data_IF_447457172117
#
_entry.id   IF_447457172117
#
_cell.length_a   1.000
_cell.length_b   1.000
_cell.length_c   1.000
_cell.angle_alpha   90.00
_cell.angle_beta   90.00
_cell.angle_gamma   90.00
#
_symmetry.space_group_name_H-M   'P 1'
#
loop_
_entity.id
_entity.type
_entity.pdbx_description
1 polymer ?
#
# COMPACT_ATOMS: atom_id res chain seq x y z
N UNK A 1 10.44 -25.79 35.84
CA UNK A 1 9.27 -26.52 35.05
C UNK A 1 8.56 -24.91 34.40
N UNK A 2 8.80 -24.31 34.83
CA UNK A 2 7.61 -22.77 34.94
C UNK A 2 8.65 -21.68 33.69
N UNK A 3 10.22 -22.08 34.20
CA UNK A 3 11.08 -21.11 33.23
C UNK A 3 10.94 -21.99 31.59
N UNK A 4 10.83 -23.46 31.68
CA UNK A 4 10.88 -24.15 30.55
C UNK A 4 9.81 -23.49 29.28
N UNK A 5 8.38 -22.63 30.13
CA UNK A 5 7.17 -22.68 29.53
C UNK A 5 7.11 -20.94 29.06
N UNK A 6 7.54 -20.27 30.26
CA UNK A 6 7.92 -18.77 30.41
C UNK A 6 8.62 -18.30 29.34
N UNK A 7 10.13 -18.81 29.32
CA UNK A 7 10.36 -18.36 27.58
C UNK A 7 10.03 -18.82 26.09
N UNK A 8 9.39 -19.64 26.04
CA UNK A 8 9.16 -19.55 24.73
C UNK A 8 7.64 -18.81 24.80
N UNK A 9 7.38 -18.62 25.68
CA UNK A 9 5.92 -17.60 25.54
C UNK A 9 6.75 -16.62 25.21
N UNK A 10 7.46 -15.99 25.96
CA UNK A 10 7.81 -14.82 26.18
C UNK A 10 8.39 -14.55 24.66
N UNK A 11 8.93 -15.41 23.94
CA UNK A 11 9.51 -15.23 22.63
C UNK A 11 8.55 -14.96 21.65
N UNK A 12 6.99 -16.13 21.34
CA UNK A 12 6.26 -16.08 20.63
C UNK A 12 5.47 -14.84 20.72
N UNK A 13 5.16 -14.08 22.12
CA UNK A 13 4.77 -12.66 22.43
C UNK A 13 5.95 -12.05 21.56
N UNK A 14 6.83 -12.01 21.30
CA UNK A 14 7.91 -10.84 20.82
C UNK A 14 7.61 -11.03 19.20
N UNK A 15 7.32 -12.32 18.78
CA UNK A 15 7.16 -12.60 17.44
C UNK A 15 5.95 -11.79 17.03
N UNK A 16 4.87 -11.96 17.73
CA UNK A 16 3.36 -11.23 17.54
C UNK A 16 3.93 -9.94 17.17
N UNK A 17 4.56 -9.33 18.32
CA UNK A 17 4.53 -7.84 18.43
C UNK A 17 5.26 -7.16 16.87
N UNK A 18 6.87 -7.74 16.60
CA UNK A 18 7.19 -7.75 15.38
C UNK A 18 6.53 -7.58 14.02
N UNK A 19 5.29 -9.12 14.25
CA UNK A 19 4.54 -9.30 13.08
C UNK A 19 3.76 -8.12 12.96
N UNK A 20 2.88 -8.12 13.90
CA UNK A 20 1.68 -6.82 13.67
C UNK A 20 2.48 -5.19 14.02
N UNK A 21 3.96 -4.77 13.83
CA UNK A 21 4.66 -4.02 13.42
C UNK A 21 4.90 -3.76 12.12
N UNK A 22 5.37 -4.81 11.61
CA UNK A 22 5.64 -4.99 9.76
C UNK A 22 4.40 -4.90 9.33
N UNK A 23 3.40 -5.55 9.61
CA UNK A 23 2.03 -5.30 8.74
C UNK A 23 1.59 -3.85 8.57
N UNK A 24 1.68 -3.25 9.99
CA UNK A 24 1.56 -1.79 10.20
C UNK A 24 1.99 -1.05 9.26
N UNK A 25 3.77 -1.50 9.40
CA UNK A 25 4.47 -0.80 8.12
C UNK A 25 3.98 -1.08 6.90
N UNK A 26 3.73 -2.11 6.44
CA UNK A 26 3.43 -2.07 5.37
C UNK A 26 2.36 -2.00 4.56
N UNK A 27 1.17 -1.79 5.70
CA UNK A 27 0.18 -1.05 5.16
C UNK A 27 -0.03 0.61 5.68
N UNK A 28 1.16 1.25 5.92
CA UNK A 28 1.55 2.38 5.62
C UNK A 28 1.86 2.67 4.41
N UNK A 29 2.98 1.88 4.07
CA UNK A 29 3.71 1.81 2.87
C UNK A 29 3.17 1.85 1.85
N UNK A 30 1.48 0.79 1.79
CA UNK A 30 0.93 0.89 0.69
C UNK A 30 0.17 1.57 0.64
N UNK A 31 -0.65 2.58 1.70
CA UNK A 31 -1.25 3.43 1.55
C UNK A 31 -0.73 4.53 0.79
N UNK A 32 0.91 4.56 1.05
CA UNK A 32 1.08 5.77 0.97
C UNK A 32 1.51 5.92 -0.71
N UNK A 33 2.11 4.53 -1.40
CA UNK A 33 2.69 4.21 -2.78
C UNK A 33 0.86 4.31 -3.63
N UNK A 34 0.04 4.00 -3.14
CA UNK A 34 -1.34 4.12 -3.72
C UNK A 34 -2.36 5.10 -3.76
N UNK A 35 -1.67 6.16 -2.38
CA UNK A 35 -1.92 7.56 -2.66
C UNK A 35 -1.05 8.16 -3.67
N UNK A 36 0.07 8.04 -4.03
CA UNK A 36 0.86 8.79 -4.83
C UNK A 36 0.27 8.50 -5.97
N UNK A 37 -0.04 7.14 -6.61
CA UNK A 37 -0.48 6.60 -7.63
C UNK A 37 -1.66 7.42 -7.89
N UNK A 38 -2.43 6.97 -7.18
CA UNK A 38 -4.42 7.93 -7.39
C UNK A 38 -3.55 9.41 -7.88
N UNK A 39 -3.24 9.86 -7.28
CA UNK A 39 -3.12 11.51 -7.29
C UNK A 39 -2.00 11.94 -8.48
N UNK A 40 -1.12 11.35 -9.09
CA UNK A 40 -0.62 10.82 -10.14
C UNK A 40 -1.69 10.77 -11.85
N UNK A 41 -2.85 9.37 -11.34
CA UNK A 41 -3.31 9.32 -12.36
C UNK A 41 -4.72 9.97 -12.43
N UNK A 42 -4.92 10.89 -11.10
CA UNK A 42 -6.03 12.25 -11.33
C UNK A 42 -5.64 12.93 -11.85
N UNK A 43 -4.55 13.17 -12.37
CA UNK A 43 -4.27 14.50 -12.76
C UNK A 43 -5.10 14.46 -14.19
N UNK A 44 -4.90 15.84 -14.24
CA UNK A 44 -5.93 16.16 -15.61
C UNK A 44 -4.47 15.72 -17.01
N UNK A 45 -5.35 14.91 -17.77
CA UNK A 45 -4.44 14.61 -18.98
C UNK A 45 -3.28 13.86 -18.93
N UNK A 46 -3.35 13.00 -17.46
CA UNK A 46 -2.27 12.10 -16.97
C UNK A 46 -3.12 10.37 -17.36
N UNK A 47 -2.47 10.10 -17.72
CA UNK A 47 -2.52 8.23 -18.48
C UNK A 47 -2.10 7.53 -17.41
N UNK A 48 -2.76 6.36 -17.30
CA UNK A 48 -2.67 5.21 -16.54
C UNK A 48 -1.49 4.73 -16.36
N UNK A 49 -0.47 4.95 -17.55
CA UNK A 49 0.65 4.25 -17.51
C UNK A 49 2.21 5.20 -16.71
N UNK A 50 1.18 6.80 -16.77
CA UNK A 50 2.25 7.56 -15.77
C UNK A 50 1.95 7.11 -14.45
N UNK A 51 0.91 6.64 -13.69
CA UNK A 51 0.32 6.02 -12.56
C UNK A 51 1.12 5.04 -12.46
N UNK A 52 1.94 4.11 -13.43
CA UNK A 52 1.88 2.94 -13.17
C UNK A 52 3.61 3.37 -12.73
N UNK A 53 4.32 4.14 -13.41
CA UNK A 53 5.42 4.57 -12.98
C UNK A 53 5.91 5.27 -11.90
N UNK A 54 5.09 5.75 -11.76
CA UNK A 54 4.74 6.59 -10.13
C UNK A 54 4.89 5.68 -9.36
N UNK A 55 4.11 4.56 -9.00
CA UNK A 55 4.00 4.09 -8.44
C UNK A 55 5.07 3.02 -8.10
N UNK A 56 6.16 2.21 -9.46
CA UNK A 56 6.98 1.76 -9.06
C UNK A 56 8.11 2.47 -8.68
N UNK A 57 8.30 3.66 -9.16
CA UNK A 57 9.63 4.94 -8.48
C UNK A 57 8.66 4.92 -6.72
N UNK A 58 7.73 4.92 -5.98
CA UNK A 58 7.70 5.07 -4.42
C UNK A 58 7.82 4.12 -4.35
N UNK A 59 7.57 2.67 -4.87
CA UNK A 59 7.84 1.89 -3.95
C UNK A 59 9.21 0.98 -4.09
N UNK A 60 9.81 1.43 -4.88
CA UNK A 60 11.77 1.14 -4.91
C UNK A 60 11.75 2.41 -3.79
N UNK A 61 11.65 3.59 -4.03
CA UNK A 61 12.07 4.41 -3.42
C UNK A 61 12.34 4.28 -1.43
N UNK A 62 10.80 3.75 -0.58
CA UNK A 62 10.59 3.07 0.45
C UNK A 62 11.27 1.36 0.19
N UNK A 63 11.70 1.11 -0.87
CA UNK A 63 12.29 -0.77 -0.53
C UNK A 63 10.62 -1.60 -0.47
N UNK A 64 9.74 -1.25 -1.11
CA UNK A 64 8.44 -2.08 -0.58
C UNK A 64 8.67 -3.06 -2.11
N UNK A 65 8.12 -3.90 -2.01
CA UNK A 65 8.10 -5.52 -2.69
C UNK A 65 6.65 -5.79 -3.37
N UNK A 66 5.94 -5.23 -4.11
CA UNK A 66 4.80 -5.33 -4.74
C UNK A 66 4.42 -6.98 -4.93
N UNK A 67 3.21 -7.42 -4.34
CA UNK A 67 3.42 -9.10 -4.08
C UNK A 67 2.75 -9.01 -5.69
N UNK A 68 1.74 -8.37 -6.33
CA UNK A 68 0.68 -8.54 -7.20
C UNK A 68 0.92 -6.76 -8.07
N UNK A 69 0.51 -6.88 -9.42
CA UNK A 69 1.09 -5.48 -10.12
C UNK A 69 -0.21 -4.98 -9.68
N UNK A 70 -0.03 -3.51 -9.52
CA UNK A 70 -1.17 -2.80 -8.98
C UNK A 70 -1.79 -2.52 -9.83
N UNK A 71 -3.35 -2.04 -9.62
CA UNK A 71 -4.41 -2.23 -10.23
C UNK A 71 -4.81 -0.68 -9.92
N UNK A 72 -5.09 -0.01 -11.17
CA UNK A 72 -5.76 1.80 -11.31
C UNK A 72 -6.49 1.36 -11.97
N UNK A 73 -7.65 1.90 -11.76
CA UNK A 73 -9.19 2.28 -11.94
C UNK A 73 -9.47 3.38 -12.41
N UNK A 74 -10.39 3.77 -13.34
CA UNK A 74 -10.29 5.36 -13.31
C UNK A 74 -11.88 4.88 -13.87
N UNK A 75 -12.56 6.29 -13.22
CA UNK A 75 -13.95 6.41 -13.84
C UNK A 75 -13.97 7.99 -14.16
N UNK A 76 -14.97 8.52 -14.75
CA UNK A 76 -15.05 9.83 -15.61
C UNK A 76 -14.66 11.04 -14.08
N UNK A 77 -14.76 10.16 -12.70
CA UNK A 77 -15.08 11.39 -11.70
C UNK A 77 -14.03 10.83 -10.64
N UNK A 78 -13.49 9.74 -10.70
CA UNK A 78 -12.94 9.49 -9.95
C UNK A 78 -11.53 8.08 -10.27
N UNK A 79 -10.40 8.31 -9.63
CA UNK A 79 -9.54 7.55 -10.11
C UNK A 79 -9.34 6.47 -8.58
N UNK A 80 -9.15 4.96 -8.98
CA UNK A 80 -8.87 4.24 -7.40
C UNK A 80 -7.55 3.49 -8.01
N UNK A 81 -6.82 3.25 -6.67
CA UNK A 81 -5.75 2.62 -6.93
C UNK A 81 -5.21 1.64 -5.66
N UNK A 82 -5.52 0.31 -6.05
CA UNK A 82 -5.09 -0.56 -5.60
C UNK A 82 -3.56 -1.22 -5.32
N UNK A 83 -2.96 -1.40 -4.47
CA UNK A 83 -1.56 -1.96 -3.99
C UNK A 83 -1.60 -3.09 -3.31
N UNK A 84 -0.85 -3.77 -3.54
CA UNK A 84 -0.56 -5.33 -2.63
C UNK A 84 0.58 -5.19 -2.40
N UNK A 85 1.18 -5.47 -1.28
CA UNK A 85 2.76 -5.23 -0.44
C UNK A 85 2.97 -6.50 -0.31
N UNK A 86 3.86 -6.98 -0.30
CA UNK A 86 4.63 -8.33 -0.10
C UNK A 86 5.03 -8.09 1.74
N UNK A 87 4.61 -9.09 2.33
CA UNK A 87 5.05 -9.33 3.91
C UNK A 87 6.26 -10.31 4.03
N UNK A 88 7.41 -9.83 4.45
CA UNK A 88 8.44 -10.99 5.51
C UNK A 88 7.24 -11.54 6.47
N UNK A 89 7.30 -12.80 6.49
CA UNK A 89 6.54 -13.25 7.90
C UNK A 89 7.59 -14.30 8.48
N UNK A 90 7.60 -13.28 9.87
CA UNK A 90 7.75 -13.56 11.17
C UNK A 90 7.33 -15.07 11.58
N UNK A 91 6.13 -15.43 11.45
CA UNK A 91 4.92 -16.25 11.89
C UNK A 91 4.26 -16.97 10.53
N UNK A 92 4.49 -18.04 10.38
CA UNK A 92 3.90 -18.66 9.08
C UNK A 92 2.29 -18.78 8.89
N UNK A 93 1.66 -18.82 10.06
CA UNK A 93 -0.10 -18.69 10.22
C UNK A 93 -0.60 -16.81 9.47
N UNK A 94 0.56 -15.93 9.44
CA UNK A 94 -0.12 -14.71 8.98
C UNK A 94 0.33 -14.45 7.24
N UNK A 95 -0.32 -13.30 6.89
CA UNK A 95 -1.04 -12.97 5.69
C UNK A 95 0.24 -12.74 5.29
N UNK A 96 0.67 -13.19 3.51
CA UNK A 96 1.81 -12.68 2.70
C UNK A 96 1.29 -11.70 2.49
N UNK A 97 0.55 -10.30 2.48
CA UNK A 97 0.64 -9.39 2.01
C UNK A 97 -0.69 -8.48 2.47
N UNK A 98 -0.35 -7.32 1.91
CA UNK A 98 -1.58 -6.17 2.49
C UNK A 98 -1.65 -5.69 1.57
N UNK A 99 -3.27 -5.21 0.92
CA UNK A 99 -3.68 -4.56 0.21
C UNK A 99 -3.78 -2.81 1.16
N UNK A 100 -4.07 -1.76 -0.19
CA UNK A 100 -4.54 -1.11 0.21
C UNK A 100 -5.59 -0.23 -0.67
N UNK A 101 -6.57 0.58 -1.15
CA UNK A 101 -7.09 1.21 -1.69
C UNK A 101 -7.01 2.44 -1.53
N UNK A 102 -6.87 3.33 -2.55
CA UNK A 102 -7.19 4.62 -2.21
C UNK A 102 -7.64 5.38 -3.63
N UNK A 103 -8.93 6.10 -3.88
CA UNK A 103 -9.59 6.86 -4.38
C UNK A 103 -9.83 8.48 -4.52
N UNK A 104 -9.49 8.86 -5.57
CA UNK A 104 -9.59 10.42 -5.33
C UNK A 104 -9.94 10.73 -6.53
N UNK A 105 -10.78 11.98 -6.52
CA UNK A 105 -11.68 12.80 -7.28
C UNK A 105 -10.73 13.36 -8.45
N UNK A 106 -11.00 12.96 -9.49
CA UNK A 106 -10.18 13.18 -10.71
C UNK A 106 -9.85 14.59 -10.92
N UNK A 107 -8.59 15.22 -11.08
CA UNK A 107 -8.36 16.40 -11.79
C UNK A 107 -9.28 16.92 -12.72
N UNK A 108 -9.80 17.75 -13.22
CA UNK A 108 -10.81 18.45 -13.68
C UNK A 108 -10.58 19.46 -14.42
N UNK A 109 -10.28 19.65 -15.74
CA UNK A 109 -10.15 21.55 -15.74
C UNK A 109 -11.44 21.81 -16.12
N UNK A 110 -11.42 23.35 -15.21
CA UNK A 110 -12.87 23.79 -15.48
C UNK A 110 -12.28 25.07 -15.49
N UNK A 111 -12.90 25.65 -16.71
CA UNK A 111 -12.50 27.33 -16.96
C UNK A 111 -13.29 28.33 -15.81
N UNK A 112 -12.69 29.08 -15.77
CA UNK A 112 -12.59 29.70 -14.19
C UNK A 112 -13.68 30.64 -14.46
N UNK A 113 -13.97 31.25 -15.75
CA UNK A 113 -15.44 31.68 -16.01
C UNK A 113 -17.39 31.12 -15.99
N UNK A 114 -16.57 29.64 -16.15
CA UNK A 114 -18.11 28.71 -16.08
C UNK A 114 -18.88 28.85 -14.32
N UNK A 115 -18.17 30.13 -14.40
CA UNK A 115 -18.81 29.45 -12.41
C UNK A 115 -19.99 30.64 -12.67
#
# INVERSE_FOLDING_TARGET
METVLVVPALIFVVLLVVQAAVVMHAANVAHHVAAQGAMAAARHGASPEQALVVISSAATSVGARLAAPPLVASSGEEVTVRIWVALPRAVPVFAEHVSREVTVPRERYVAYNDR
#
